data_IF_267962094499
#
_entry.id   IF_267962094499
#
_cell.length_a   1.000
_cell.length_b   1.000
_cell.length_c   1.000
_cell.angle_alpha   90.00
_cell.angle_beta   90.00
_cell.angle_gamma   90.00
#
_symmetry.space_group_name_H-M   'P 1'
#
loop_
_entity.id
_entity.type
_entity.pdbx_description
1 polymer ?
#
# COMPACT_ATOMS: atom_id res chain seq x y z
N UNK A 1 -25.96 16.66 -23.31
CA UNK A 1 -24.90 17.46 -23.13
C UNK A 1 -24.75 17.97 -21.51
N UNK A 2 -25.41 18.23 -21.19
CA UNK A 2 -25.78 18.71 -19.66
C UNK A 2 -25.46 16.82 -19.08
N UNK A 3 -26.22 16.30 -19.48
CA UNK A 3 -25.97 14.79 -18.30
C UNK A 3 -24.73 14.52 -18.63
N UNK A 4 -23.61 14.47 -19.95
CA UNK A 4 -22.80 14.11 -20.05
C UNK A 4 -21.65 14.97 -19.13
N UNK A 5 -21.79 15.70 -19.36
CA UNK A 5 -20.79 16.94 -18.46
C UNK A 5 -20.97 16.71 -17.07
N UNK A 6 -21.86 16.44 -16.32
CA UNK A 6 -22.37 15.67 -15.16
C UNK A 6 -21.45 14.84 -14.79
N UNK A 7 -21.91 14.03 -15.63
CA UNK A 7 -21.54 12.52 -15.42
C UNK A 7 -19.71 12.61 -15.29
N UNK A 8 -18.67 13.42 -16.22
CA UNK A 8 -17.30 13.70 -16.02
C UNK A 8 -17.19 14.15 -14.91
N UNK A 9 -17.67 15.21 -14.26
CA UNK A 9 -17.45 16.12 -13.26
C UNK A 9 -18.19 14.88 -11.58
N UNK A 10 -18.71 13.91 -11.50
CA UNK A 10 -18.71 13.04 -10.83
C UNK A 10 -17.37 11.83 -11.30
N UNK A 11 -17.28 11.72 -12.03
CA UNK A 11 -15.82 11.02 -11.97
C UNK A 11 -14.87 11.33 -11.90
N UNK A 12 -14.81 12.56 -11.98
CA UNK A 12 -13.54 13.38 -11.90
C UNK A 12 -13.64 14.08 -9.85
N UNK A 13 -14.71 14.23 -9.47
CA UNK A 13 -14.88 13.71 -7.98
C UNK A 13 -14.46 12.64 -7.26
N UNK A 14 -15.32 11.57 -7.65
CA UNK A 14 -15.06 10.20 -7.03
C UNK A 14 -13.36 9.72 -7.29
N UNK A 15 -12.76 10.04 -8.44
CA UNK A 15 -11.33 9.72 -8.20
C UNK A 15 -10.68 10.58 -7.41
N UNK A 16 -10.90 12.11 -7.63
CA UNK A 16 -10.66 12.88 -6.26
C UNK A 16 -10.51 12.62 -5.02
N UNK A 17 -11.88 12.19 -4.62
CA UNK A 17 -11.80 11.93 -3.04
C UNK A 17 -11.03 10.75 -2.97
N UNK A 18 -11.07 9.16 -3.74
CA UNK A 18 -10.37 7.81 -3.49
C UNK A 18 -9.05 8.49 -3.42
N UNK A 19 -8.23 8.91 -4.43
CA UNK A 19 -7.15 8.97 -4.33
C UNK A 19 -6.72 9.98 -3.02
N UNK A 20 -7.27 11.04 -2.69
CA UNK A 20 -6.85 11.64 -1.47
C UNK A 20 -7.32 10.84 -0.20
N UNK A 21 -8.18 9.93 -0.07
CA UNK A 21 -8.67 9.48 1.09
C UNK A 21 -7.03 8.08 1.09
N UNK A 22 -6.48 7.51 -0.41
CA UNK A 22 -5.42 6.52 -0.41
C UNK A 22 -4.23 7.38 -0.01
N UNK A 23 -3.90 8.25 -0.32
CA UNK A 23 -2.72 9.27 -0.25
C UNK A 23 -2.44 9.51 1.46
N UNK A 24 -3.67 9.40 2.12
CA UNK A 24 -3.45 9.86 3.83
C UNK A 24 -2.63 8.46 4.34
N UNK A 25 -2.47 6.98 3.85
CA UNK A 25 -2.27 5.90 4.30
C UNK A 25 -0.94 5.84 4.09
N UNK A 26 -0.48 6.09 2.46
CA UNK A 26 0.72 6.02 1.76
C UNK A 26 2.28 6.73 2.80
N UNK A 27 2.10 7.91 2.31
CA UNK A 27 3.41 8.11 3.12
C UNK A 27 3.50 7.63 5.08
N UNK A 28 2.00 7.52 5.69
CA UNK A 28 2.46 7.04 6.70
C UNK A 28 2.80 5.23 6.62
N UNK A 29 2.85 4.53 5.97
CA UNK A 29 3.17 3.13 5.44
C UNK A 29 4.12 3.09 5.30
N UNK A 30 5.03 4.32 4.47
CA UNK A 30 6.26 4.27 3.69
C UNK A 30 7.11 5.04 4.41
N UNK A 31 6.88 5.56 5.82
CA UNK A 31 7.48 5.82 7.29
C UNK A 31 7.46 4.85 7.90
N UNK A 32 6.45 4.38 8.63
CA UNK A 32 6.53 3.20 9.45
C UNK A 32 7.14 2.13 9.18
N UNK A 33 7.26 1.62 7.94
CA UNK A 33 7.87 0.45 7.58
C UNK A 33 9.65 0.76 7.38
N UNK A 34 10.16 2.17 7.18
CA UNK A 34 11.22 2.29 7.78
C UNK A 34 11.73 2.39 9.48
N UNK A 35 10.89 2.94 10.26
CA UNK A 35 10.91 2.83 11.10
C UNK A 35 10.73 1.78 11.72
N UNK A 36 9.66 0.61 11.68
CA UNK A 36 10.08 -1.03 11.95
C UNK A 36 10.92 -1.77 11.76
N UNK A 37 11.67 -1.29 10.10
CA UNK A 37 12.88 -2.36 9.64
C UNK A 37 14.29 -1.61 10.41
N UNK A 38 14.00 -0.47 11.08
CA UNK A 38 14.90 0.33 12.00
C UNK A 38 15.41 -0.30 13.48
N UNK A 39 14.25 -0.46 14.24
CA UNK A 39 13.97 -0.76 15.47
C UNK A 39 13.80 -2.49 15.39
N UNK A 40 13.47 -2.92 14.17
CA UNK A 40 13.55 -4.18 14.25
C UNK A 40 14.73 -5.00 13.91
N UNK A 41 16.16 -4.15 13.06
CA UNK A 41 17.71 -4.21 13.14
C UNK A 41 18.22 -4.28 14.55
N UNK A 42 17.84 -2.98 15.10
CA UNK A 42 18.72 -2.41 15.92
C UNK A 42 18.02 -4.23 17.40
N UNK A 43 17.07 -4.64 17.43
CA UNK A 43 16.50 -5.85 18.36
C UNK A 43 17.43 -7.01 17.62
N UNK A 44 17.62 -7.20 16.87
CA UNK A 44 18.41 -8.16 15.70
C UNK A 44 20.36 -7.79 16.09
N UNK A 45 20.51 -6.99 15.97
CA UNK A 45 22.15 -6.58 16.15
C UNK A 45 22.55 -6.58 17.79
N UNK A 46 21.47 -5.95 18.47
CA UNK A 46 21.88 -5.68 19.82
C UNK A 46 21.31 -7.19 20.57
N UNK A 47 20.29 -7.95 20.93
CA UNK A 47 19.83 -8.33 21.72
C UNK A 47 18.69 -8.40 22.79
N UNK A 48 18.47 -6.58 22.80
CA UNK A 48 17.71 -6.09 23.81
C UNK A 48 16.18 -6.02 23.58
N UNK A 49 15.23 -7.12 24.14
CA UNK A 49 14.52 -6.83 24.26
C UNK A 49 13.25 -5.47 24.26
N UNK A 50 14.02 -4.75 24.97
CA UNK A 50 12.98 -3.08 25.10
C UNK A 50 13.20 -2.42 23.60
N UNK A 51 13.61 -3.07 22.24
CA UNK A 51 13.64 -2.81 20.57
C UNK A 51 12.52 -3.46 20.10
N UNK A 52 12.26 -4.79 20.62
CA UNK A 52 11.71 -5.82 20.58
C UNK A 52 10.38 -5.62 20.82
N UNK A 53 9.86 -4.90 22.02
CA UNK A 53 8.72 -4.56 22.63
C UNK A 53 8.40 -3.37 21.48
N UNK A 54 9.43 -1.90 21.11
CA UNK A 54 9.22 -1.40 19.75
C UNK A 54 8.72 -1.75 18.82
N UNK A 55 9.68 -2.68 18.23
CA UNK A 55 9.20 -2.66 16.66
C UNK A 55 7.78 -3.38 16.81
N UNK A 56 7.56 -4.05 17.67
CA UNK A 56 5.96 -4.90 17.83
C UNK A 56 4.87 -3.69 17.77
N UNK A 57 4.85 -2.83 18.83
CA UNK A 57 4.51 -2.03 18.80
C UNK A 57 4.26 -0.43 17.55
N UNK A 58 4.69 -0.68 16.96
CA UNK A 58 4.91 0.25 15.51
C UNK A 58 4.07 -0.57 14.51
N UNK A 59 5.08 -1.92 14.29
CA UNK A 59 4.15 -2.90 13.95
C UNK A 59 2.88 -3.18 13.75
N UNK A 60 2.41 -2.90 14.83
CA UNK A 60 0.93 -2.76 14.98
C UNK A 60 -0.10 -1.65 14.80
N UNK A 61 0.77 -0.27 14.54
CA UNK A 61 0.02 0.94 13.39
C UNK A 61 0.12 0.58 12.39
N UNK A 62 1.51 0.17 11.61
CA UNK A 62 1.48 -0.27 10.53
C UNK A 62 0.47 -1.16 9.95
N UNK A 63 0.35 -2.33 10.55
CA UNK A 63 -0.40 -3.22 10.22
C UNK A 63 -1.94 -2.49 9.74
N UNK A 64 -2.53 -1.80 10.54
CA UNK A 64 -3.91 -1.19 10.45
C UNK A 64 -3.68 0.24 9.41
N UNK A 65 -2.72 0.50 9.36
CA UNK A 65 -2.44 1.49 8.22
C UNK A 65 -2.13 1.02 6.70
N UNK A 66 -1.65 -0.08 6.98
CA UNK A 66 -1.39 -1.20 5.53
C UNK A 66 -2.57 -1.78 4.91
N UNK A 67 -3.28 -1.96 5.97
CA UNK A 67 -4.96 -2.79 5.56
C UNK A 67 -5.63 -1.88 5.07
N UNK A 68 -5.63 -0.35 5.54
CA UNK A 68 -6.52 0.81 4.36
C UNK A 68 -5.82 0.77 3.54
N UNK A 69 -4.89 1.06 3.57
CA UNK A 69 -4.30 1.63 2.07
C UNK A 69 -4.29 0.55 1.05
N UNK A 70 -4.02 -0.63 1.28
CA UNK A 70 -4.21 -2.02 0.85
C UNK A 70 -5.78 -1.73 0.23
N UNK A 71 -6.39 -2.02 0.90
CA UNK A 71 -7.99 -1.62 0.32
C UNK A 71 -8.47 -0.31 -0.29
N UNK A 72 -7.77 1.11 -0.16
CA UNK A 72 -8.01 1.87 -1.46
C UNK A 72 -7.48 1.78 -2.49
N UNK A 73 -6.03 1.37 -2.29
CA UNK A 73 -5.52 1.28 -3.77
C UNK A 73 -6.10 0.26 -4.67
N UNK A 74 -6.58 -0.68 -4.18
CA UNK A 74 -7.30 -1.36 -4.64
C UNK A 74 -8.46 -0.75 -5.48
N UNK A 75 -9.06 -0.12 -5.37
CA UNK A 75 -10.25 0.75 -5.29
C UNK A 75 -10.07 1.62 -6.52
N UNK A 76 -8.66 2.38 -6.09
CA UNK A 76 -8.16 3.44 -6.72
C UNK A 76 -7.79 2.57 -8.74
N UNK A 77 -7.25 1.24 -8.15
CA UNK A 77 -6.65 0.79 -9.83
C UNK A 77 -8.24 0.22 -10.50
N UNK A 78 -9.12 0.11 -9.88
CA UNK A 78 -10.30 -0.45 -10.40
C UNK A 78 -10.61 0.90 -11.44
N UNK A 79 -10.89 1.52 -10.79
CA UNK A 79 -11.23 3.30 -11.07
C UNK A 79 -11.22 3.54 -12.36
N UNK A 80 -9.70 3.62 -13.04
CA UNK A 80 -9.21 3.25 -14.14
C UNK A 80 -10.69 2.53 -15.42
N UNK A 81 -10.55 1.11 -15.02
CA UNK A 81 -11.49 0.56 -15.81
C UNK A 81 -12.99 0.78 -15.93
N UNK A 82 -13.52 1.24 -15.04
CA UNK A 82 -14.82 1.31 -14.48
C UNK A 82 -15.29 2.88 -14.77
N UNK A 83 -14.20 3.98 -14.33
CA UNK A 83 -15.16 5.52 -15.07
C UNK A 83 -14.04 5.87 -16.15
N UNK A 84 -13.04 5.77 -16.33
CA UNK A 84 -11.93 5.91 -17.22
C UNK A 84 -11.48 5.16 -18.11
N UNK A 85 -12.76 4.31 -18.87
CA UNK A 85 -12.50 3.21 -19.58
C UNK A 85 -11.39 3.48 -21.07
N UNK A 86 -12.25 4.48 -21.72
CA UNK A 86 -11.76 5.41 -22.66
C UNK A 86 -10.41 5.91 -22.51
N UNK A 87 -10.04 6.99 -21.45
CA UNK A 87 -8.17 6.99 -21.08
C UNK A 87 -7.62 5.93 -21.07
N UNK A 88 -8.15 4.56 -20.27
CA UNK A 88 -7.45 3.01 -20.07
C UNK A 88 -7.31 2.38 -21.50
N UNK A 89 -8.24 2.64 -22.90
CA UNK A 89 -8.14 2.07 -23.50
C UNK A 89 -7.44 2.94 -24.87
N UNK A 90 -6.75 3.81 -24.48
CA UNK A 90 -6.29 5.14 -25.63
C UNK A 90 -4.64 5.22 -24.85
N UNK A 91 -4.52 5.16 -23.28
CA UNK A 91 -2.95 4.81 -23.47
C UNK A 91 -2.64 3.75 -22.29
N UNK A 92 -3.51 2.66 -22.60
CA UNK A 92 -3.37 1.32 -21.55
C UNK A 92 -2.13 0.46 -21.95
N UNK A 93 -1.71 0.56 -23.10
CA UNK A 93 0.02 -0.20 -23.49
C UNK A 93 1.35 0.66 -22.82
N UNK A 94 1.12 1.64 -22.66
CA UNK A 94 2.12 2.63 -21.79
C UNK A 94 1.59 2.94 -20.63
N UNK A 95 0.41 2.96 -19.94
CA UNK A 95 0.35 3.08 -18.62
C UNK A 95 0.18 1.97 -17.57
N UNK A 96 -0.36 1.26 -18.46
CA UNK A 96 -0.89 -0.21 -17.46
C UNK A 96 0.20 -1.17 -17.42
N UNK A 97 1.16 -1.11 -18.13
CA UNK A 97 2.46 -1.92 -18.08
C UNK A 97 3.07 -1.28 -16.70
N UNK A 98 3.33 -0.58 -16.22
CA UNK A 98 3.74 0.03 -14.66
C UNK A 98 3.16 -0.32 -14.18
N UNK A 99 1.58 0.27 -14.00
CA UNK A 99 0.73 -1.25 -12.88
C UNK A 99 0.86 -1.92 -13.02
N UNK A 100 1.23 -2.80 -14.11
CA UNK A 100 1.38 -4.62 -14.03
C UNK A 100 2.25 -4.95 -13.05
N UNK A 101 3.30 -4.06 -13.14
CA UNK A 101 4.84 -4.45 -13.06
C UNK A 101 4.77 -4.02 -11.37
N UNK A 102 4.39 -2.88 -10.74
CA UNK A 102 3.66 -2.42 -9.41
C UNK A 102 3.18 -3.77 -8.53
N UNK A 103 2.35 -4.50 -9.13
CA UNK A 103 1.28 -5.43 -8.98
C UNK A 103 2.14 -6.77 -8.85
N UNK A 104 2.68 -7.09 -10.04
CA UNK A 104 3.31 -8.50 -9.72
C UNK A 104 4.84 -8.09 -8.91
N UNK A 105 5.67 -6.94 -8.80
CA UNK A 105 7.03 -7.06 -8.27
C UNK A 105 6.74 -6.45 -6.84
N UNK A 106 6.28 -5.51 -6.53
CA UNK A 106 6.04 -4.23 -5.43
C UNK A 106 5.46 -4.89 -4.44
N UNK A 107 4.01 -4.85 -4.62
CA UNK A 107 2.79 -5.36 -4.35
C UNK A 107 2.75 -6.78 -3.73
N UNK A 108 3.30 -7.67 -4.44
CA UNK A 108 3.60 -9.07 -3.96
C UNK A 108 4.12 -8.84 -2.77
N UNK A 109 5.29 -8.67 -3.40
CA UNK A 109 6.71 -8.85 -2.43
C UNK A 109 6.57 -8.49 -1.05
N UNK A 110 5.53 -7.12 -1.23
CA UNK A 110 5.17 -6.31 0.21
C UNK A 110 4.30 -7.08 1.22
N UNK A 111 3.64 -7.31 0.48
CA UNK A 111 2.55 -8.38 0.92
C UNK A 111 2.64 -9.22 1.69
N UNK A 112 3.57 -10.40 0.65
CA UNK A 112 4.62 -11.25 1.37
C UNK A 112 5.36 -11.20 2.51
N UNK A 113 6.05 -10.55 2.16
CA UNK A 113 7.00 -10.22 3.51
C UNK A 113 6.33 -9.42 4.74
N UNK A 114 5.25 -9.03 4.61
CA UNK A 114 4.12 -8.01 5.74
C UNK A 114 3.59 -9.05 6.15
N UNK A 115 3.23 -10.58 5.93
CA UNK A 115 2.63 -11.71 6.28
C UNK A 115 3.76 -12.26 7.03
N UNK A 116 4.57 -12.41 6.72
CA UNK A 116 6.20 -12.82 7.21
C UNK A 116 6.34 -11.95 8.49
N UNK A 117 6.59 -10.32 8.41
CA UNK A 117 6.91 -9.70 9.85
C UNK A 117 5.88 -10.40 11.13
N UNK A 118 5.09 -10.07 10.07
CA UNK A 118 3.49 -10.67 11.66
C UNK A 118 3.33 -11.69 12.05
N UNK A 119 3.77 -12.57 11.22
CA UNK A 119 3.62 -14.22 11.47
C UNK A 119 4.44 -15.05 11.71
N UNK A 120 5.82 -14.80 11.42
CA UNK A 120 7.19 -15.26 11.51
C UNK A 120 7.76 -15.28 12.65
N UNK A 121 7.30 -14.24 13.55
CA UNK A 121 8.03 -13.99 14.92
C UNK A 121 8.74 -15.40 15.20
N UNK A 122 8.11 -16.35 15.65
CA UNK A 122 8.37 -18.15 16.43
C UNK A 122 8.60 -19.28 14.77
N UNK A 123 8.13 -18.65 13.85
CA UNK A 123 8.91 -19.09 12.95
C UNK A 123 10.12 -19.18 11.44
N UNK A 124 10.51 -18.21 11.65
CA UNK A 124 11.72 -18.17 11.14
C UNK A 124 12.74 -17.68 12.11
N UNK A 125 14.02 -17.71 11.58
CA UNK A 125 15.28 -17.28 12.28
C UNK A 125 15.16 -15.68 12.42
N UNK A 126 15.72 -14.72 13.47
CA UNK A 126 16.05 -13.88 13.26
C UNK A 126 17.17 -12.95 12.28
N UNK A 127 17.84 -13.76 11.52
CA UNK A 127 18.52 -13.23 9.89
C UNK A 127 17.66 -13.65 8.89
N UNK A 128 16.48 -14.28 8.91
CA UNK A 128 15.71 -14.38 7.62
C UNK A 128 15.01 -12.86 7.33
#
# INVERSE_FOLDING_TARGET
>A
MYETLASVDWARLQFAVTALYHFLFVPLTLGLSFIVAIMETLYVRSGDEKWKRITRFWMTLFAINFAIGVATGIIMEFEFGTNWSNYSWFVGDIFGAPLAVEGILAFFMESTFFAVMFFGWDKVGKGF
#
